data_IF_337409904521
#
_entry.id   IF_337409904521
#
_cell.length_a   1.000
_cell.length_b   1.000
_cell.length_c   1.000
_cell.angle_alpha   90.00
_cell.angle_beta   90.00
_cell.angle_gamma   90.00
#
_symmetry.space_group_name_H-M   'P 1'
#
loop_
_entity.id
_entity.type
_entity.pdbx_description
1 polymer ?
#
# COMPACT_ATOMS: atom_id res chain seq x y z
N UNK A 1 -11.74 19.36 -11.67
CA UNK A 1 -11.51 18.86 -10.81
C UNK A 1 -10.86 17.74 -11.14
N UNK A 2 -9.56 16.99 -11.12
CA UNK A 2 -8.94 15.55 -10.78
C UNK A 2 -9.73 14.61 -10.19
N UNK A 3 -9.72 13.75 -10.77
CA UNK A 3 -10.12 12.08 -9.78
C UNK A 3 -9.48 11.41 -9.36
N UNK A 4 -9.41 10.59 -8.46
CA UNK A 4 -8.45 9.99 -8.28
C UNK A 4 -8.37 8.64 -9.41
N UNK A 5 -6.90 8.52 -10.06
CA UNK A 5 -6.51 7.14 -10.72
C UNK A 5 -6.70 5.99 -9.89
N UNK A 6 -6.99 5.26 -10.54
CA UNK A 6 -7.09 3.26 -10.20
C UNK A 6 -6.26 2.65 -11.21
N UNK A 7 -4.94 2.07 -10.97
CA UNK A 7 -4.17 1.18 -11.35
C UNK A 7 -4.97 -0.56 -11.27
N UNK A 8 -4.83 -1.57 -12.61
CA UNK A 8 -4.41 -2.53 -12.26
C UNK A 8 -3.83 -3.23 -11.11
N UNK A 9 -3.81 -4.18 -10.24
CA UNK A 9 -2.56 -5.29 -10.12
C UNK A 9 -2.15 -5.67 -11.18
N UNK A 10 -0.61 -5.69 -11.24
CA UNK A 10 0.02 -5.91 -12.28
C UNK A 10 -0.12 -7.31 -12.49
N UNK A 11 -0.71 -7.89 -13.66
CA UNK A 11 -0.52 -9.75 -13.73
C UNK A 11 0.63 -10.65 -14.28
N UNK A 12 1.00 -11.72 -13.86
CA UNK A 12 1.94 -12.20 -14.24
C UNK A 12 2.85 -13.18 -12.92
N UNK A 13 3.86 -14.21 -13.70
CA UNK A 13 4.31 -14.92 -12.63
C UNK A 13 5.52 -14.10 -11.75
N UNK A 14 5.82 -12.68 -12.04
CA UNK A 14 6.95 -12.20 -11.78
C UNK A 14 8.23 -12.95 -11.25
N UNK A 15 9.02 -12.24 -10.73
CA UNK A 15 10.83 -13.00 -10.48
C UNK A 15 10.80 -13.05 -8.94
N UNK A 16 10.66 -14.31 -9.05
CA UNK A 16 11.22 -15.43 -7.41
C UNK A 16 12.31 -14.20 -6.39
N UNK A 17 11.67 -13.54 -5.55
CA UNK A 17 12.82 -12.70 -4.32
C UNK A 17 14.10 -14.10 -3.95
N UNK A 18 15.45 -13.56 -4.28
CA UNK A 18 16.69 -14.41 -3.93
C UNK A 18 16.46 -13.77 -2.35
N UNK A 19 16.27 -12.94 -1.91
CA UNK A 19 15.89 -12.48 -0.46
C UNK A 19 14.55 -12.44 -0.42
N UNK A 20 14.44 -12.72 1.26
CA UNK A 20 13.27 -13.05 2.26
C UNK A 20 12.61 -11.35 2.34
N UNK A 21 11.44 -10.94 1.76
CA UNK A 21 11.33 -9.42 2.27
C UNK A 21 11.03 -9.06 3.62
N UNK A 22 11.66 -7.59 3.92
CA UNK A 22 12.11 -7.36 5.29
C UNK A 22 11.31 -6.34 5.25
N UNK A 23 10.89 -5.96 6.87
CA UNK A 23 10.26 -5.09 7.40
C UNK A 23 10.92 -3.90 7.40
N UNK A 24 10.52 -2.44 7.12
CA UNK A 24 11.10 -1.56 7.48
C UNK A 24 11.51 -1.49 8.87
N UNK A 25 12.88 -1.27 9.17
CA UNK A 25 13.61 -1.21 10.27
C UNK A 25 14.12 0.36 10.60
N UNK A 26 13.62 0.88 12.10
CA UNK A 26 14.13 2.25 12.45
C UNK A 26 15.39 2.04 13.65
N UNK A 27 15.86 1.08 13.30
CA UNK A 27 17.36 0.63 14.31
C UNK A 27 18.07 1.47 13.35
N UNK A 28 19.71 1.41 14.42
CA UNK A 28 20.87 1.70 14.06
C UNK A 28 21.43 1.31 12.60
N UNK A 29 21.94 2.08 11.66
CA UNK A 29 22.33 1.88 10.42
C UNK A 29 23.65 0.19 10.34
N UNK A 30 24.12 0.30 11.40
CA UNK A 30 24.85 -1.19 11.65
C UNK A 30 24.13 -2.59 12.34
N UNK A 31 22.86 -2.15 12.90
CA UNK A 31 21.85 -3.51 13.43
C UNK A 31 22.06 -4.38 12.22
N UNK A 32 21.85 -5.93 12.66
CA UNK A 32 21.49 -6.87 11.54
C UNK A 32 20.31 -6.43 11.01
N UNK A 33 19.44 -5.88 11.07
CA UNK A 33 18.02 -5.75 10.92
C UNK A 33 17.88 -4.53 9.77
N UNK A 34 18.90 -3.60 9.91
CA UNK A 34 18.99 -2.66 8.72
C UNK A 34 19.70 -3.38 7.34
N UNK A 35 21.40 -3.96 7.91
CA UNK A 35 21.98 -4.52 7.33
C UNK A 35 20.86 -5.80 6.10
N UNK A 36 20.28 -6.17 6.92
CA UNK A 36 19.60 -7.60 6.20
C UNK A 36 18.34 -6.79 5.33
N UNK A 37 18.07 -5.66 5.82
CA UNK A 37 16.80 -4.69 5.06
C UNK A 37 17.40 -4.06 3.75
N UNK A 38 18.64 -3.68 4.05
CA UNK A 38 19.92 -2.91 2.62
C UNK A 38 19.86 -4.17 1.70
N UNK A 39 20.42 -5.26 2.26
CA UNK A 39 21.12 -6.23 1.07
C UNK A 39 19.24 -6.91 0.62
N UNK A 40 18.02 -6.93 1.15
CA UNK A 40 17.21 -7.59 0.29
C UNK A 40 16.75 -6.26 -0.71
N UNK A 41 16.68 -4.73 0.05
CA UNK A 41 16.59 -3.87 -1.27
C UNK A 41 17.53 -3.78 -2.52
N UNK A 42 18.82 -3.81 -2.44
CA UNK A 42 19.96 -3.59 -3.12
C UNK A 42 19.89 -4.96 -3.68
N UNK A 43 19.48 -6.26 -3.71
CA UNK A 43 19.39 -7.20 -4.72
C UNK A 43 18.11 -7.57 -5.54
N UNK A 44 16.86 -6.74 -4.79
CA UNK A 44 15.22 -6.62 -5.50
C UNK A 44 15.69 -5.67 -6.46
N UNK A 45 16.52 -4.49 -6.23
CA UNK A 45 16.61 -3.43 -7.32
C UNK A 45 17.30 -3.76 -8.34
N UNK A 46 18.44 -4.89 -8.08
CA UNK A 46 19.13 -5.17 -9.29
C UNK A 46 18.62 -6.44 -10.39
N UNK A 47 17.30 -7.09 -9.52
CA UNK A 47 16.92 -8.01 -9.97
C UNK A 47 15.78 -7.39 -11.10
N UNK A 48 14.92 -6.36 -10.68
CA UNK A 48 14.53 -5.57 -11.31
C UNK A 48 14.76 -4.44 -12.01
N UNK A 49 15.68 -4.20 -12.15
CA UNK A 49 16.67 -3.37 -13.15
C UNK A 49 16.22 -3.55 -14.66
N UNK A 50 16.14 -4.90 -15.35
CA UNK A 50 15.39 -5.24 -17.09
C UNK A 50 13.98 -4.51 -16.85
N UNK A 51 13.19 -4.55 -16.20
CA UNK A 51 11.53 -4.78 -16.04
C UNK A 51 11.84 -2.83 -15.77
N UNK A 52 12.13 -1.61 -14.90
CA UNK A 52 12.75 -1.10 -15.25
C UNK A 52 12.70 -0.21 -16.10
N UNK A 53 12.96 -0.89 -17.25
CA UNK A 53 14.01 0.32 -18.51
C UNK A 53 12.59 0.46 -19.61
N UNK A 54 11.83 0.56 -19.26
CA UNK A 54 10.47 0.66 -20.15
C UNK A 54 10.12 1.87 -19.72
N UNK A 55 9.68 3.27 -21.13
CA UNK A 55 9.43 4.33 -20.85
C UNK A 55 7.65 4.37 -20.52
N UNK A 56 7.15 5.75 -18.79
CA UNK A 56 5.95 6.14 -18.63
C UNK A 56 5.69 5.07 -17.42
N UNK A 57 4.28 5.56 -17.16
CA UNK A 57 3.89 5.13 -15.82
C UNK A 57 4.31 3.81 -15.61
N UNK A 58 4.66 2.95 -14.24
CA UNK A 58 4.44 1.83 -13.75
C UNK A 58 3.99 1.22 -12.76
N UNK A 59 3.48 0.24 -12.43
CA UNK A 59 3.16 -0.67 -11.48
C UNK A 59 4.09 -1.66 -10.93
N UNK A 60 4.33 -1.18 -9.37
CA UNK A 60 4.68 -2.40 -8.54
C UNK A 60 3.93 -3.00 -8.02
N UNK A 61 4.44 -4.65 -8.08
CA UNK A 61 3.65 -5.64 -7.41
C UNK A 61 4.36 -6.36 -6.43
N UNK A 62 4.70 -6.93 -4.86
CA UNK A 62 5.01 -7.19 -4.20
C UNK A 62 4.25 -8.56 -3.05
N UNK A 63 4.59 -9.73 -3.63
CA UNK A 63 4.06 -10.80 -3.16
C UNK A 63 4.75 -11.40 -1.80
N UNK A 64 4.55 -11.38 -0.47
CA UNK A 64 4.86 -11.90 0.35
C UNK A 64 5.16 -13.08 0.34
N UNK A 65 5.55 -14.09 0.67
CA UNK A 65 5.01 -15.30 0.84
C UNK A 65 5.60 -15.34 2.35
N UNK A 66 4.56 -16.24 3.34
CA UNK A 66 4.64 -16.42 4.85
C UNK A 66 4.88 -17.56 4.95
N UNK A 67 5.41 -18.22 5.87
CA UNK A 67 5.19 -19.70 6.84
C UNK A 67 3.91 -20.07 7.18
N UNK A 68 3.45 -21.24 7.14
CA UNK A 68 2.60 -21.58 7.38
C UNK A 68 1.85 -21.59 8.89
N UNK A 69 3.11 -21.51 9.61
CA UNK A 69 3.05 -21.11 10.96
C UNK A 69 3.39 -19.70 11.13
N UNK A 70 3.25 -18.60 10.70
CA UNK A 70 2.86 -17.71 10.61
C UNK A 70 1.50 -16.73 10.72
N UNK A 71 0.86 -16.36 11.51
CA UNK A 71 0.17 -15.58 11.45
C UNK A 71 -0.56 -14.54 10.16
N UNK A 72 -1.33 -14.52 9.35
CA UNK A 72 -1.21 -13.28 8.31
C UNK A 72 -2.00 -11.89 8.67
N UNK A 73 -3.02 -12.13 9.74
CA UNK A 73 -3.87 -11.03 10.27
C UNK A 73 -3.40 -10.34 11.74
N UNK A 74 -2.68 -11.09 12.39
CA UNK A 74 -2.08 -10.11 13.37
C UNK A 74 -0.51 -9.18 13.03
N UNK A 75 0.13 -9.62 12.71
CA UNK A 75 1.44 -8.94 12.08
C UNK A 75 1.76 -8.99 10.53
N UNK A 76 2.78 -8.10 10.17
CA UNK A 76 3.43 -8.08 8.91
C UNK A 76 2.78 -6.97 8.02
N UNK A 77 2.55 -6.22 8.51
CA UNK A 77 1.65 -4.68 8.20
C UNK A 77 2.08 -4.76 6.68
N UNK A 78 1.59 -4.71 5.75
CA UNK A 78 1.96 -4.81 4.35
C UNK A 78 2.86 -3.30 3.41
N UNK A 79 2.43 -2.32 4.28
CA UNK A 79 2.82 -0.85 4.14
C UNK A 79 4.46 -0.89 4.69
N UNK A 80 4.59 -1.70 6.25
CA UNK A 80 6.22 -1.47 6.25
C UNK A 80 6.98 -2.92 5.24
N UNK A 81 6.74 -3.83 4.60
CA UNK A 81 6.98 -4.22 3.30
C UNK A 81 7.12 -3.72 2.00
N UNK A 82 5.81 -2.25 1.79
CA UNK A 82 6.21 -1.83 0.62
C UNK A 82 6.59 -0.50 0.57
N UNK A 83 6.58 0.05 1.16
CA UNK A 83 7.20 1.24 1.73
C UNK A 83 8.51 1.36 1.37
N UNK A 84 9.25 0.38 2.23
CA UNK A 84 11.28 0.53 2.26
C UNK A 84 11.40 0.07 0.33
N UNK A 85 10.66 -0.86 -0.08
CA UNK A 85 11.05 -1.26 -1.80
C UNK A 85 10.48 -0.51 -2.67
N UNK A 86 9.19 0.47 -2.56
CA UNK A 86 9.28 1.22 -3.24
C UNK A 86 9.82 2.69 -3.12
N UNK A 87 10.07 2.82 -1.83
CA UNK A 87 11.19 4.30 -1.39
C UNK A 87 12.31 3.70 -2.25
N UNK A 88 13.06 2.53 -2.53
CA UNK A 88 14.42 1.98 -3.45
C UNK A 88 14.17 2.11 -4.77
N UNK A 89 13.55 1.95 -5.58
CA UNK A 89 12.72 1.93 -6.54
C UNK A 89 12.31 2.88 -7.55
N UNK A 90 11.88 3.71 -6.42
CA UNK A 90 10.67 4.87 -7.32
C UNK A 90 11.41 5.96 -8.25
N UNK A 91 11.00 5.90 -9.44
CA UNK A 91 10.83 7.56 -10.02
C UNK A 91 9.71 8.43 -10.28
N UNK A 92 9.60 9.15 -10.88
CA UNK A 92 8.29 10.13 -11.67
C UNK A 92 7.15 9.70 -11.95
N UNK A 93 7.73 7.94 -12.49
CA UNK A 93 6.80 7.21 -13.48
C UNK A 93 6.11 6.05 -12.29
N UNK A 94 6.56 5.68 -11.44
CA UNK A 94 5.45 5.15 -10.04
C UNK A 94 4.37 5.29 -9.89
N UNK A 95 3.45 4.82 -10.36
CA UNK A 95 1.49 5.15 -10.08
C UNK A 95 1.10 4.21 -9.49
N UNK A 96 1.99 3.23 -8.82
CA UNK A 96 0.76 2.44 -8.45
C UNK A 96 1.75 1.37 -7.72
N UNK A 97 1.69 0.62 -6.39
CA UNK A 97 2.13 -0.32 -5.61
C UNK A 97 1.19 -0.89 -5.21
N UNK A 98 1.64 -2.35 -5.41
CA UNK A 98 0.54 -3.43 -5.17
C UNK A 98 1.71 -4.42 -4.06
N UNK A 99 0.56 -4.69 -2.97
CA UNK A 99 1.55 -5.61 -2.07
C UNK A 99 0.57 -6.60 -1.21
N UNK A 100 0.82 -7.72 -1.11
CA UNK A 100 0.17 -9.15 -0.62
C UNK A 100 0.87 -10.15 0.21
N UNK A 101 0.48 -10.39 0.95
CA UNK A 101 0.52 -11.67 1.89
C UNK A 101 -0.32 -12.87 1.86
N UNK A 102 0.70 -14.12 1.94
CA UNK A 102 -0.04 -15.35 1.57
C UNK A 102 0.58 -16.07 2.57
N UNK A 103 0.00 -17.52 2.80
CA UNK A 103 1.33 -18.59 2.80
C UNK A 103 1.32 -18.63 1.96
N UNK A 104 3.02 -19.05 1.62
CA UNK A 104 3.67 -19.42 0.80
C UNK A 104 5.21 -19.66 1.19
N UNK A 105 5.68 -20.38 0.12
CA UNK A 105 7.16 -20.86 0.91
C UNK A 105 7.99 -19.82 -0.22
N UNK A 106 7.43 -19.14 -1.43
CA UNK A 106 8.48 -18.07 -1.83
C UNK A 106 7.88 -16.65 -2.02
N UNK A 107 8.26 -15.97 -2.19
CA UNK A 107 8.28 -14.56 -2.23
C UNK A 107 8.20 -13.86 -3.34
N UNK A 108 7.45 -12.89 -4.24
CA UNK A 108 7.51 -12.38 -5.74
C UNK A 108 7.67 -11.14 -5.97
N UNK A 109 8.27 -10.30 -6.89
CA UNK A 109 8.16 -9.14 -6.97
C UNK A 109 8.10 -8.93 -8.65
N UNK A 110 7.24 -7.86 -8.94
CA UNK A 110 7.27 -7.41 -10.52
C UNK A 110 6.55 -5.87 -10.72
N UNK A 111 7.84 -5.54 -11.79
CA UNK A 111 7.47 -4.23 -12.58
C UNK A 111 6.94 -4.08 -13.56
N UNK A 112 5.83 -3.47 -13.44
CA UNK A 112 5.04 -3.73 -15.24
C UNK A 112 4.42 -2.47 -15.52
N UNK A 113 4.25 -1.88 -16.79
CA UNK A 113 3.11 -0.91 -17.16
C UNK A 113 2.58 -0.79 -16.45
N UNK A 114 2.09 0.44 -16.05
CA UNK A 114 0.70 0.68 -15.44
C UNK A 114 -0.75 0.38 -16.39
N UNK A 115 -1.77 0.14 -16.02
CA UNK A 115 -2.96 -0.23 -16.65
C UNK A 115 -4.17 0.43 -15.91
N UNK A 116 -4.75 1.90 -16.26
CA UNK A 116 -5.81 1.98 -15.97
C UNK A 116 -6.73 1.24 -15.65
N UNK A 117 -7.96 1.56 -14.55
CA UNK A 117 -9.03 0.83 -14.33
C UNK A 117 -9.91 1.39 -13.76
N UNK A 118 -11.35 1.11 -13.68
CA UNK A 118 -12.86 2.03 -12.95
C UNK A 118 -12.37 2.23 -11.71
N UNK A 119 -11.70 0.95 -11.06
CA UNK A 119 -11.66 1.25 -9.60
C UNK A 119 -12.60 0.52 -9.01
N UNK A 120 -12.75 0.52 -7.26
CA UNK A 120 -13.59 0.05 -6.55
C UNK A 120 -14.93 0.64 -6.83
N UNK A 121 -15.94 -0.52 -6.30
CA UNK A 121 -17.29 0.08 -6.69
C UNK A 121 -17.94 1.30 -5.82
N UNK A 122 -17.37 0.80 -4.37
CA UNK A 122 -17.58 1.63 -3.24
C UNK A 122 -16.31 2.12 -2.82
N UNK A 123 -16.76 3.91 -2.63
CA UNK A 123 -15.28 4.44 -2.10
C UNK A 123 -15.66 5.71 -1.05
N UNK A 124 -14.79 6.34 -0.01
CA UNK A 124 -14.81 6.86 0.57
C UNK A 124 -14.12 8.13 0.07
N UNK A 125 -14.70 9.41 -0.04
CA UNK A 125 -13.77 10.56 -0.71
C UNK A 125 -13.25 11.54 0.37
N UNK A 126 -12.46 12.09 0.57
CA UNK A 126 -12.16 13.08 1.67
C UNK A 126 -10.56 14.32 0.59
N UNK A 127 -11.08 15.13 1.17
CA UNK A 127 -9.91 16.37 0.64
C UNK A 127 -9.18 17.03 2.11
N UNK A 128 -7.88 16.80 2.15
CA UNK A 128 -6.81 17.31 3.49
C UNK A 128 -6.10 18.36 2.58
N UNK A 129 -6.18 19.20 3.78
CA UNK A 129 -5.06 20.53 3.89
C UNK A 129 -4.07 20.34 4.74
N UNK A 130 -4.14 19.29 5.50
CA UNK A 130 -3.67 18.80 6.63
C UNK A 130 -2.04 18.44 6.24
N UNK A 131 -0.78 18.49 7.25
CA UNK A 131 0.02 18.34 6.88
C UNK A 131 0.30 16.48 7.57
N UNK A 132 0.15 15.42 6.69
CA UNK A 132 0.50 14.29 6.82
C UNK A 132 1.72 13.63 8.27
N UNK A 133 2.35 14.53 8.72
CA UNK A 133 3.14 14.10 10.40
C UNK A 133 1.89 14.74 11.18
N UNK A 134 0.85 15.12 10.72
CA UNK A 134 0.16 15.77 12.35
C UNK A 134 -1.33 15.10 12.30
N UNK A 135 -1.97 15.21 13.85
CA UNK A 135 -2.92 14.48 13.72
C UNK A 135 -3.75 15.11 13.35
N UNK A 136 -4.53 16.57 12.57
CA UNK A 136 -5.34 17.37 12.03
C UNK A 136 -5.29 16.36 10.75
N UNK A 137 -4.62 15.59 9.78
CA UNK A 137 -4.65 14.87 8.95
C UNK A 137 -4.87 13.51 9.16
N UNK A 138 -4.66 13.01 10.17
CA UNK A 138 -5.33 11.57 10.60
C UNK A 138 -7.37 11.67 10.95
N UNK A 139 -7.37 13.08 11.49
CA UNK A 139 -8.29 13.03 12.22
C UNK A 139 -9.59 13.99 10.35
N UNK A 140 -8.62 14.35 9.46
CA UNK A 140 -9.45 14.52 8.25
C UNK A 140 -9.86 13.17 8.03
N UNK A 141 -8.69 12.53 7.53
CA UNK A 141 -9.25 11.17 6.59
C UNK A 141 -10.02 10.10 7.77
N UNK A 142 -10.00 10.40 8.69
CA UNK A 142 -10.90 9.72 9.86
C UNK A 142 -12.73 9.86 9.49
N UNK A 143 -12.67 11.12 9.38
CA UNK A 143 -14.14 11.89 9.11
C UNK A 143 -14.52 11.12 7.78
N UNK A 144 -14.04 10.72 7.10
CA UNK A 144 -14.60 10.16 5.73
C UNK A 144 -15.12 8.55 5.75
N UNK A 145 -14.18 8.41 6.62
CA UNK A 145 -15.00 6.52 6.82
C UNK A 145 -15.51 6.22 8.53
N UNK A 146 -15.77 7.43 9.20
CA UNK A 146 -16.18 7.70 10.86
C UNK A 146 -17.80 6.84 10.46
N UNK A 147 -18.74 6.83 10.01
CA UNK A 147 -20.26 6.19 9.93
C UNK A 147 -20.14 5.03 8.91
N UNK A 148 -19.17 4.82 8.39
CA UNK A 148 -18.86 3.53 7.41
C UNK A 148 -19.07 2.01 8.77
N UNK A 149 -19.18 0.95 8.17
CA UNK A 149 -19.52 -0.14 9.01
C UNK A 149 -18.35 -0.48 9.03
N UNK A 150 -17.80 -1.43 10.26
CA UNK A 150 -16.60 -1.94 10.93
C UNK A 150 -16.89 -3.50 10.04
N UNK A 151 -15.56 -3.61 9.18
CA UNK A 151 -15.50 -4.81 8.65
C UNK A 151 -15.28 -5.84 9.44
N UNK A 152 -16.20 -6.88 8.84
CA UNK A 152 -16.08 -8.16 9.92
C UNK A 152 -14.82 -8.69 9.99
N UNK A 153 -14.63 -9.08 11.08
CA UNK A 153 -13.21 -10.07 11.69
C UNK A 153 -12.60 -10.82 10.31
N UNK A 154 -11.13 -10.96 10.41
CA UNK A 154 -10.70 -11.31 9.42
C UNK A 154 -9.66 -10.75 8.22
N UNK A 155 -9.17 -11.57 7.19
CA UNK A 155 -8.58 -10.47 6.02
C UNK A 155 -9.35 -9.83 5.13
N UNK A 156 -8.38 -8.54 5.07
CA UNK A 156 -9.06 -7.21 4.51
C UNK A 156 -8.10 -6.85 3.09
N UNK A 157 -9.00 -6.68 1.98
CA UNK A 157 -8.48 -6.03 0.70
C UNK A 157 -8.35 -4.52 1.20
N UNK A 158 -7.84 -3.50 1.31
CA UNK A 158 -7.50 -2.31 0.95
C UNK A 158 -6.88 -1.75 -0.07
N UNK A 159 -7.25 -0.48 -0.82
CA UNK A 159 -6.95 0.23 -1.74
C UNK A 159 -7.49 1.50 -1.67
N UNK A 160 -6.24 2.47 -1.85
CA UNK A 160 -6.14 4.00 -1.34
C UNK A 160 -5.50 4.60 -2.33
N UNK A 161 -5.77 5.46 -3.27
CA UNK A 161 -6.00 6.09 -4.61
C UNK A 161 -5.49 7.84 -4.07
N UNK A 162 -4.17 8.53 -4.31
CA UNK A 162 -4.15 9.95 -3.85
C UNK A 162 -4.22 10.61 -5.15
N UNK A 163 -4.60 12.11 -5.36
CA UNK A 163 -4.00 12.82 -5.93
C UNK A 163 -3.40 13.98 -5.17
N UNK A 164 -2.53 13.89 -6.02
CA UNK A 164 -1.64 15.12 -4.95
C UNK A 164 -0.60 16.06 -5.82
N UNK A 165 -0.33 17.31 -5.51
CA UNK A 165 0.39 18.58 -6.23
C UNK A 165 1.63 17.91 -6.43
N UNK A 166 2.55 18.18 -7.41
CA UNK A 166 4.21 17.46 -8.03
C UNK A 166 4.82 17.34 -7.10
N UNK A 167 5.11 18.50 -5.88
CA UNK A 167 6.46 18.35 -4.89
C UNK A 167 6.06 17.55 -4.16
N UNK A 168 4.62 16.79 -3.99
CA UNK A 168 4.31 15.73 -2.36
C UNK A 168 5.22 14.50 -2.87
N UNK A 169 6.18 13.78 -1.81
CA UNK A 169 5.93 12.74 -1.57
C UNK A 169 4.97 11.60 -1.18
N UNK A 170 4.31 11.24 -2.36
CA UNK A 170 3.28 10.49 -1.81
C UNK A 170 3.26 9.24 -1.10
N UNK A 171 4.50 8.66 -0.86
CA UNK A 171 4.81 7.41 0.25
C UNK A 171 4.98 7.38 1.37
N UNK A 172 4.84 8.71 1.51
CA UNK A 172 4.80 9.56 2.89
C UNK A 172 3.35 9.78 3.49
N UNK A 173 2.38 9.67 2.40
CA UNK A 173 0.88 9.27 2.85
C UNK A 173 0.41 7.69 3.35
N UNK A 174 1.01 6.80 3.03
CA UNK A 174 0.70 5.55 3.24
C UNK A 174 0.11 5.68 4.75
N UNK A 175 1.65 5.64 5.87
CA UNK A 175 1.03 4.93 6.98
C UNK A 175 -0.02 5.99 7.54
N UNK A 176 0.46 7.16 7.32
CA UNK A 176 -0.64 8.28 8.34
C UNK A 176 -2.32 8.25 7.78
N UNK A 177 -2.55 7.81 6.84
CA UNK A 177 -3.73 7.72 6.42
C UNK A 177 -3.94 5.89 6.80
N UNK A 178 -3.53 5.04 6.59
CA UNK A 178 -4.11 3.69 7.20
C UNK A 178 -4.34 3.70 8.53
N UNK A 179 -3.38 4.46 9.18
CA UNK A 179 -3.84 4.89 11.05
C UNK A 179 -4.48 5.67 11.56
N UNK A 180 -5.05 6.21 10.19
CA UNK A 180 -6.83 6.79 10.65
C UNK A 180 -7.59 5.73 10.26
N UNK A 181 -7.40 4.52 9.75
CA UNK A 181 -8.79 3.72 9.38
C UNK A 181 -9.09 3.08 10.37
N UNK A 182 -8.95 3.17 11.53
CA UNK A 182 -9.39 2.33 12.59
C UNK A 182 -11.12 2.37 12.82
N UNK A 183 -11.82 3.43 12.15
CA UNK A 183 -13.38 2.86 12.02
C UNK A 183 -13.52 2.02 10.99
N UNK A 184 -12.68 1.21 10.34
CA UNK A 184 -12.61 0.31 9.01
C UNK A 184 -12.47 -0.87 9.99
N UNK A 185 -12.02 -1.09 10.31
CA UNK A 185 -10.55 -2.41 10.25
C UNK A 185 -10.47 -2.19 11.53
N UNK A 186 -11.29 -2.15 13.19
CA UNK A 186 -11.21 -1.78 14.34
C UNK A 186 -9.94 -1.90 14.49
N UNK A 187 -9.60 -1.33 15.83
CA UNK A 187 -8.41 -0.93 16.96
C UNK A 187 -7.77 -2.12 17.24
N UNK A 188 -6.78 -2.13 17.64
CA UNK A 188 -5.81 -2.81 18.51
C UNK A 188 -6.42 -2.60 20.20
N UNK A 189 -5.98 -1.64 20.26
CA UNK A 189 -6.34 -0.90 22.12
C UNK A 189 -7.53 -0.11 21.62
N UNK A 190 -8.60 -0.36 22.82
CA UNK A 190 -9.64 0.71 23.01
C UNK A 190 -8.78 1.88 23.40
N UNK A 191 -7.81 1.82 24.11
CA UNK A 191 -7.16 3.15 24.83
C UNK A 191 -5.97 4.08 23.95
N UNK A 192 -6.17 3.52 22.62
CA UNK A 192 -5.27 4.01 21.75
C UNK A 192 -5.53 4.37 20.42
N UNK A 193 -5.97 5.67 20.52
CA UNK A 193 -6.08 5.84 19.00
C UNK A 193 -5.09 6.12 18.24
N UNK A 194 -5.36 5.82 16.58
CA UNK A 194 -3.90 6.18 15.91
C UNK A 194 -3.65 4.78 15.27
N UNK A 195 -4.37 3.36 16.17
CA UNK A 195 -3.95 1.86 15.85
C UNK A 195 -5.08 1.11 15.47
N UNK A 196 -4.75 1.05 14.11
CA UNK A 196 -5.96 -0.20 13.80
C UNK A 196 -5.30 -1.50 13.79
N UNK A 197 -6.38 -2.11 13.35
CA UNK A 197 -5.55 -3.98 13.37
C UNK A 197 -5.38 -3.69 11.67
N UNK A 198 -4.32 -2.65 11.36
CA UNK A 198 -3.80 -3.19 9.98
C UNK A 198 -3.16 -4.58 9.55
N UNK A 199 -2.64 -4.92 10.55
CA UNK A 199 -2.14 -6.23 10.26
C UNK A 199 -3.05 -7.54 9.49
N UNK A 200 -4.11 -6.72 9.05
CA UNK A 200 -5.74 -7.80 8.95
C UNK A 200 -5.75 -7.46 7.56
N UNK A 201 -4.77 -6.48 7.07
CA UNK A 201 -4.85 -5.90 5.59
C UNK A 201 -3.52 -6.87 4.97
N UNK A 202 -4.01 -7.79 3.72
CA UNK A 202 -3.57 -8.89 3.38
C UNK A 202 -3.72 -8.60 1.50
N UNK A 203 -4.45 -7.95 1.00
CA UNK A 203 -3.98 -7.10 -0.33
C UNK A 203 -3.79 -5.79 -0.21
N UNK A 204 -3.02 -5.11 -0.75
CA UNK A 204 -3.34 -3.25 -0.01
C UNK A 204 -2.45 -3.18 -1.79
N UNK A 205 -3.33 -2.27 -2.30
CA UNK A 205 -3.26 -1.33 -3.23
C UNK A 205 -2.84 0.14 -3.29
N UNK A 206 -2.10 1.14 -3.65
CA UNK A 206 -2.31 2.18 -3.48
C UNK A 206 -1.52 3.18 -4.31
N UNK A 207 -2.19 3.96 -4.76
CA UNK A 207 -2.11 4.08 -6.55
C UNK A 207 -2.06 6.54 -6.46
N UNK A 208 -1.36 6.90 -6.89
CA UNK A 208 -1.16 7.96 -7.28
C UNK A 208 -1.70 8.76 -8.40
N UNK A 209 -1.97 9.81 -8.47
CA UNK A 209 -2.65 10.81 -9.64
C UNK A 209 -1.40 12.31 -9.26
N UNK A 210 -1.00 12.91 -10.36
CA UNK A 210 -0.64 13.80 -10.24
C UNK A 210 -1.20 14.91 -10.88
N UNK A 211 -1.36 15.87 -9.91
CA UNK A 211 -2.33 17.40 -10.47
C UNK A 211 -1.50 18.58 -9.71
N UNK A 212 -1.02 19.73 -10.92
CA UNK A 212 -0.80 20.55 -10.85
C UNK A 212 -1.52 21.36 -9.90
N UNK A 213 -2.94 21.28 -10.31
CA UNK A 213 -4.12 22.59 -9.85
C UNK A 213 -4.50 22.54 -7.92
N UNK A 214 -3.72 21.24 -7.64
CA UNK A 214 -3.92 20.61 -6.18
C UNK A 214 -3.29 21.40 -5.19
N UNK A 215 -2.32 22.08 -5.18
CA UNK A 215 -1.11 22.56 -4.67
C UNK A 215 -0.18 21.99 -3.67
N UNK A 216 -0.73 22.16 -2.58
CA UNK A 216 0.11 21.32 -1.11
C UNK A 216 -1.18 20.60 -0.81
N UNK A 217 -2.66 20.37 -1.01
CA UNK A 217 -3.59 19.59 -1.06
C UNK A 217 -3.45 18.16 -1.56
N UNK A 218 -4.29 17.11 -0.62
CA UNK A 218 -4.60 15.47 -0.90
C UNK A 218 -6.50 15.82 -1.34
N UNK A 219 -6.32 14.94 -2.39
CA UNK A 219 -7.64 14.27 -2.43
C UNK A 219 -7.39 12.80 -2.25
N UNK A 220 -7.75 12.11 -2.03
CA UNK A 220 -7.59 10.67 -0.96
C UNK A 220 -9.35 10.27 -1.32
N UNK A 221 -9.17 8.89 -1.82
CA UNK A 221 -10.22 8.11 -2.00
C UNK A 221 -9.87 6.81 -1.12
N UNK A 222 -10.53 5.97 -0.33
CA UNK A 222 -10.74 4.76 0.27
C UNK A 222 -11.21 3.68 -0.28
N UNK A 223 -10.83 2.51 -0.03
CA UNK A 223 -11.32 1.37 -0.54
C UNK A 223 -11.46 0.25 0.05
N UNK A 224 -12.21 -0.43 0.51
CA UNK A 224 -11.94 -1.66 1.92
C UNK A 224 -13.37 -2.36 1.94
N UNK A 225 -12.71 -3.81 1.75
CA UNK A 225 -13.56 -4.87 2.38
C UNK A 225 -13.05 -6.23 2.81
N UNK A 226 -13.70 -7.38 2.74
CA UNK A 226 -12.91 -8.14 3.35
C UNK A 226 -12.39 -8.96 2.28
N UNK A 227 -10.78 -9.60 2.26
CA UNK A 227 -10.39 -10.51 1.30
C UNK A 227 -11.14 -11.67 0.59
N UNK A 228 -11.41 -12.03 -0.25
CA UNK A 228 -11.88 -13.38 -1.01
C UNK A 228 -14.07 -13.10 -1.44
N UNK A 229 -14.57 -11.73 -0.58
CA UNK A 229 -15.80 -11.30 -1.19
C UNK A 229 -15.65 -10.68 -3.04
N UNK A 230 -15.22 -10.64 -3.69
CA UNK A 230 -14.70 -10.44 -5.10
C UNK A 230 -14.33 -11.67 -5.76
N UNK A 231 -14.57 -13.08 -5.66
CA UNK A 231 -14.46 -14.13 -6.91
C UNK A 231 -15.87 -14.52 -6.86
N UNK A 232 -16.95 -13.41 -7.64
CA UNK A 232 -17.86 -13.51 -8.64
C UNK A 232 -17.42 -12.95 -9.53
N UNK A 233 -17.08 -13.41 -10.48
CA UNK A 233 -17.12 -13.19 -12.21
C UNK A 233 -16.72 -14.43 -12.74
N UNK A 234 -17.88 -15.05 -12.51
CA UNK A 234 -17.84 -16.29 -14.04
C UNK A 234 -18.00 -15.46 -15.24
N UNK A 235 -16.59 -15.85 -15.60
CA UNK A 235 -16.46 -15.95 -17.53
C UNK A 235 -16.54 -17.73 -17.70
N UNK A 236 -17.83 -18.20 -18.15
CA UNK A 236 -18.17 -19.09 -18.78
C UNK A 236 -17.76 -18.57 -20.48
#
# INVERSE_FOLDING_TARGET
MTVPKWYRRPDGDGLVLRKAPRLASWNKSSDPDQVRLRDYLEDTAQLLSPQLTADGPWALLLEVGLPSARDLVDMADLDNYAFPLATRLRNEDLVAVWCTKRHAEISRVLAAPARETTGPGTTYTVRTTASASTTAYKEQVRSAVVDAAEIPAGPVQLQLAFVVGPQRNWLTLWKPTIDALDPLLGRTREDRDWHPQDGRITDLGLHVTVDASLGHDVLLSIAAAPAGALRTDDHR
#
